data_IF_237962695904
#
_entry.id   IF_237962695904
#
_cell.length_a   1.000
_cell.length_b   1.000
_cell.length_c   1.000
_cell.angle_alpha   90.00
_cell.angle_beta   90.00
_cell.angle_gamma   90.00
#
_symmetry.space_group_name_H-M   'P 1'
#
loop_
_entity.id
_entity.type
_entity.pdbx_description
1 polymer ?
#
# COMPACT_ATOMS: atom_id res chain seq x y z
N UNK A 1 58.16 1.18 -19.07
CA UNK A 1 57.60 2.07 -18.25
C UNK A 1 55.94 1.96 -19.10
N UNK A 2 55.42 2.28 -20.16
CA UNK A 2 53.80 2.46 -20.80
C UNK A 2 53.16 1.06 -20.21
N UNK A 3 53.86 0.07 -20.25
CA UNK A 3 53.01 -1.53 -19.84
C UNK A 3 52.38 -2.12 -19.09
N UNK A 4 53.25 -1.41 -17.66
CA UNK A 4 53.07 -1.37 -16.56
C UNK A 4 51.85 -0.45 -15.75
N UNK A 5 52.00 0.32 -16.39
CA UNK A 5 50.86 1.58 -16.39
C UNK A 5 50.03 1.00 -16.83
N UNK A 6 49.17 0.59 -18.08
CA UNK A 6 48.42 -0.16 -18.60
C UNK A 6 47.81 -1.10 -17.72
N UNK A 7 49.11 -1.77 -17.02
CA UNK A 7 48.41 -3.26 -16.38
C UNK A 7 47.41 -3.03 -15.01
N UNK A 8 47.80 -1.50 -14.56
CA UNK A 8 47.99 -0.72 -13.32
C UNK A 8 46.02 -0.82 -13.36
N UNK A 9 45.89 0.37 -14.59
CA UNK A 9 44.62 0.77 -14.71
C UNK A 9 43.30 -0.10 -15.55
N UNK A 10 43.83 -1.65 -15.81
CA UNK A 10 42.93 -2.30 -16.00
C UNK A 10 42.41 -3.04 -14.91
N UNK A 11 43.22 -3.12 -13.87
CA UNK A 11 42.93 -3.85 -12.20
C UNK A 11 42.03 -2.82 -11.73
N UNK A 12 42.05 -1.24 -11.51
CA UNK A 12 41.28 -0.64 -11.13
C UNK A 12 39.87 -0.38 -11.60
N UNK A 13 39.73 -1.21 -12.95
CA UNK A 13 38.61 -0.91 -13.81
C UNK A 13 37.37 -2.30 -13.37
N UNK A 14 38.26 -3.03 -12.09
CA UNK A 14 37.73 -4.60 -12.54
C UNK A 14 36.69 -4.30 -10.93
N UNK A 15 37.42 -3.60 -10.12
CA UNK A 15 36.94 -3.51 -8.35
C UNK A 15 35.17 -3.08 -8.67
N UNK A 16 34.85 -2.59 -9.90
CA UNK A 16 33.75 -1.11 -9.98
C UNK A 16 32.30 -1.79 -10.15
N UNK A 17 32.05 -3.40 -10.36
CA UNK A 17 31.20 -3.80 -10.33
C UNK A 17 30.60 -5.11 -9.69
N UNK A 18 30.78 -4.62 -8.08
CA UNK A 18 30.10 -5.64 -7.38
C UNK A 18 28.84 -4.75 -6.59
N UNK A 19 27.67 -4.64 -7.25
CA UNK A 19 26.35 -4.19 -6.31
C UNK A 19 27.07 -4.78 -4.99
N UNK A 20 27.09 -3.90 -3.74
CA UNK A 20 27.73 -4.37 -2.61
C UNK A 20 26.36 -5.12 -1.86
N UNK A 21 26.56 -6.20 -1.39
CA UNK A 21 25.52 -7.04 -1.31
C UNK A 21 25.36 -5.92 0.49
N UNK A 22 24.17 -5.09 1.07
CA UNK A 22 24.41 -5.32 2.03
C UNK A 22 24.35 -6.00 2.98
N UNK A 23 25.41 -5.77 3.95
CA UNK A 23 25.68 -6.62 5.18
C UNK A 23 24.34 -6.97 5.96
N UNK A 24 24.10 -8.39 6.99
CA UNK A 24 22.98 -7.96 7.36
C UNK A 24 22.56 -7.46 8.34
N UNK A 25 23.27 -6.72 8.72
CA UNK A 25 23.02 -5.96 9.97
C UNK A 25 22.52 -4.50 9.46
N UNK A 26 23.49 -4.07 7.83
CA UNK A 26 22.25 -2.41 7.38
C UNK A 26 21.44 -2.89 7.01
N UNK A 27 21.20 -4.46 6.44
CA UNK A 27 19.66 -4.54 6.08
C UNK A 27 18.03 -4.75 7.48
N UNK A 28 19.00 -5.13 8.51
CA UNK A 28 17.73 -5.02 8.99
C UNK A 28 18.20 -3.78 9.70
N UNK A 29 19.02 -2.66 10.40
CA UNK A 29 19.09 -1.57 10.30
C UNK A 29 17.64 -0.59 9.02
N UNK A 30 18.03 -1.07 8.06
CA UNK A 30 17.29 -0.29 7.15
C UNK A 30 15.83 -0.28 7.27
N UNK A 31 15.49 -2.07 7.48
CA UNK A 31 14.51 -2.44 7.79
C UNK A 31 13.56 -1.52 8.80
N UNK A 32 14.01 -1.91 10.44
CA UNK A 32 13.84 -0.98 11.31
C UNK A 32 13.46 0.55 10.63
N UNK A 33 14.43 1.40 9.89
CA UNK A 33 14.12 2.42 10.18
C UNK A 33 12.74 2.45 9.10
N UNK A 34 12.23 1.70 7.74
CA UNK A 34 11.61 1.90 7.27
C UNK A 34 9.70 1.79 8.07
N UNK A 35 9.94 0.88 9.35
CA UNK A 35 9.13 0.30 10.24
C UNK A 35 8.76 1.47 10.93
N UNK A 36 9.73 2.26 10.95
CA UNK A 36 9.66 3.51 12.31
C UNK A 36 9.25 4.70 11.18
N UNK A 37 9.35 5.06 10.19
CA UNK A 37 8.87 5.71 8.85
C UNK A 37 7.21 5.09 8.62
N UNK A 38 7.13 4.42 8.41
CA UNK A 38 5.60 4.18 8.25
C UNK A 38 4.75 4.19 9.70
N UNK A 39 5.06 3.98 10.48
CA UNK A 39 4.39 3.95 11.98
C UNK A 39 4.09 5.07 12.17
N UNK A 40 5.20 5.85 12.26
CA UNK A 40 5.21 7.68 11.89
C UNK A 40 3.96 8.33 10.97
N UNK A 41 4.24 7.80 9.92
CA UNK A 41 3.34 8.21 8.59
C UNK A 41 1.66 7.41 9.46
N UNK A 42 1.59 6.62 9.43
CA UNK A 42 0.26 6.26 10.06
C UNK A 42 -0.18 7.08 11.43
N UNK A 43 0.37 7.28 12.38
CA UNK A 43 0.13 7.77 13.56
C UNK A 43 0.18 9.59 13.18
N UNK A 44 0.53 9.85 12.26
CA UNK A 44 0.59 11.57 11.36
C UNK A 44 -0.88 11.41 10.88
N UNK A 45 -1.12 10.48 10.13
CA UNK A 45 -2.50 10.56 9.40
C UNK A 45 -1.94 10.91 7.75
N UNK A 46 -1.09 10.35 7.35
CA UNK A 46 -0.04 10.87 5.98
C UNK A 46 0.58 9.67 5.21
N UNK A 47 -0.02 8.51 4.99
CA UNK A 47 0.06 7.34 3.96
C UNK A 47 -0.37 7.18 3.02
N UNK A 48 -0.16 6.29 2.19
CA UNK A 48 -0.93 5.91 0.63
C UNK A 48 -0.67 3.91 0.95
N UNK A 49 -1.43 3.18 1.06
CA UNK A 49 -2.06 2.13 0.35
C UNK A 49 -2.21 1.86 -1.24
N UNK A 50 -1.06 1.50 -1.58
CA UNK A 50 -1.09 1.27 -2.80
C UNK A 50 -1.64 -0.44 -2.73
N UNK A 51 -3.06 -0.58 -3.24
CA UNK A 51 -3.37 -2.07 -3.50
C UNK A 51 -3.19 -2.99 -4.36
N UNK A 52 -2.97 -4.51 -4.26
CA UNK A 52 -1.63 -5.03 -5.22
C UNK A 52 -2.87 -5.73 -5.05
N UNK A 53 -4.11 -6.75 -4.43
CA UNK A 53 -5.11 -8.04 -4.71
C UNK A 53 -6.40 -7.45 -4.23
N UNK A 54 -7.44 -7.78 -4.81
CA UNK A 54 -8.86 -7.42 -4.59
C UNK A 54 -9.10 -9.18 -3.81
N UNK A 55 -9.69 -8.91 -2.87
CA UNK A 55 -11.00 -10.39 -2.63
C UNK A 55 -12.18 -10.17 -2.59
N UNK A 56 -12.93 -10.40 -3.96
CA UNK A 56 -14.35 -10.09 -3.86
C UNK A 56 -15.27 -11.10 -2.48
N UNK A 57 -15.96 -11.23 -2.29
CA UNK A 57 -16.71 -11.96 -1.05
C UNK A 57 -17.58 -13.50 -1.99
N UNK A 58 -17.95 -13.03 -3.41
CA UNK A 58 -17.83 -14.26 -3.81
C UNK A 58 -16.60 -14.04 -5.56
N UNK A 59 -15.79 -14.95 -5.40
CA UNK A 59 -14.88 -15.29 -6.25
C UNK A 59 -13.32 -15.51 -6.27
N UNK A 60 -13.03 -15.45 -7.24
CA UNK A 60 -11.12 -15.30 -7.12
C UNK A 60 -10.52 -14.38 -6.68
N UNK A 61 -9.52 -14.45 -6.22
CA UNK A 61 -8.98 -13.21 -5.32
C UNK A 61 -8.39 -12.51 -7.10
N UNK A 62 -7.73 -11.10 -7.35
CA UNK A 62 -7.71 -10.70 -8.52
C UNK A 62 -6.50 -9.66 -8.18
N UNK A 63 -5.01 -9.96 -8.65
CA UNK A 63 -4.15 -9.00 -8.76
C UNK A 63 -4.47 -7.85 -9.30
N UNK A 64 -4.32 -6.30 -8.85
CA UNK A 64 -4.96 -5.29 -9.23
C UNK A 64 -3.71 -4.51 -9.08
N UNK A 65 -3.61 -3.69 -9.93
CA UNK A 65 -2.83 -2.73 -10.05
C UNK A 65 -2.82 -1.16 -10.35
N UNK A 66 -2.46 -0.10 -9.75
CA UNK A 66 -3.09 1.18 -10.12
C UNK A 66 -3.68 2.08 -8.91
N UNK A 67 -4.90 1.27 -8.11
CA UNK A 67 -5.49 1.45 -7.12
C UNK A 67 -4.89 1.90 -5.65
N UNK A 68 -5.43 2.40 -4.87
CA UNK A 68 -4.90 3.33 -3.97
C UNK A 68 -6.03 3.63 -3.12
N UNK A 69 -5.75 3.88 -1.82
CA UNK A 69 -6.27 5.26 -0.69
C UNK A 69 -4.68 5.27 -0.56
N UNK A 70 -5.31 6.48 -0.09
CA UNK A 70 -4.86 8.10 0.59
C UNK A 70 -5.52 8.52 1.52
N UNK A 71 -4.57 8.71 2.84
CA UNK A 71 -4.53 9.14 3.76
C UNK A 71 -4.25 11.11 4.14
N UNK A 72 -4.39 11.51 4.19
CA UNK A 72 -3.85 12.87 4.61
C UNK A 72 -4.56 13.27 6.28
N UNK A 73 -3.90 13.99 6.35
CA UNK A 73 -4.74 13.97 8.06
C UNK A 73 -6.15 15.24 7.98
N UNK A 74 -6.71 15.36 7.05
CA UNK A 74 -7.62 16.07 7.17
C UNK A 74 -8.91 15.16 6.09
N UNK A 75 -8.55 14.47 5.23
CA UNK A 75 -9.42 13.80 3.82
C UNK A 75 -8.70 12.18 3.61
N UNK A 76 -9.76 11.42 2.95
CA UNK A 76 -9.42 10.46 2.49
C UNK A 76 -9.79 10.61 1.05
N UNK A 77 -8.44 10.22 0.15
CA UNK A 77 -8.56 10.17 -1.16
C UNK A 77 -8.66 8.05 -1.46
N UNK A 78 -9.38 8.09 -2.63
CA UNK A 78 -9.80 6.87 -2.64
C UNK A 78 -9.37 6.56 -4.39
N UNK A 79 -9.16 5.25 -4.57
CA UNK A 79 -9.06 5.12 -6.20
C UNK A 79 -8.92 3.76 -6.24
N UNK A 80 -10.35 3.24 -5.95
CA UNK A 80 -10.51 1.60 -5.83
C UNK A 80 -11.65 1.05 -6.91
N UNK A 81 -11.44 -0.30 -6.91
CA UNK A 81 -12.06 -1.40 -7.63
C UNK A 81 -13.52 -0.74 -7.31
N UNK A 82 -14.27 -0.73 -8.50
CA UNK A 82 -15.88 -0.72 -7.80
C UNK A 82 -16.38 -2.30 -7.95
N UNK A 83 -16.71 -2.66 -7.07
CA UNK A 83 -17.11 -4.38 -6.67
C UNK A 83 -18.63 -3.87 -6.59
N UNK A 84 -19.24 -4.36 -7.50
CA UNK A 84 -20.89 -4.89 -6.89
C UNK A 84 -21.12 -6.09 -6.99
N UNK A 85 -22.45 -5.94 -5.48
CA UNK A 85 -22.89 -7.15 -5.39
C UNK A 85 -23.37 -8.26 -6.46
N UNK A 86 -24.10 -7.77 -7.84
CA UNK A 86 -24.33 -8.15 -8.67
C UNK A 86 -23.72 -8.45 -9.98
N UNK A 87 -22.62 -8.40 -9.77
CA UNK A 87 -21.45 -8.59 -10.50
C UNK A 87 -21.40 -9.49 -10.95
N UNK A 88 -21.90 -10.52 -11.97
CA UNK A 88 -21.49 -11.95 -12.17
C UNK A 88 -20.06 -12.54 -12.00
N UNK A 89 -19.75 -13.74 -11.13
CA UNK A 89 -18.43 -14.27 -11.20
C UNK A 89 -17.70 -14.03 -12.42
N UNK A 90 -16.90 -13.45 -12.35
CA UNK A 90 -15.91 -12.64 -13.23
C UNK A 90 -15.05 -13.46 -14.18
N UNK A 91 -15.53 -14.69 -14.73
CA UNK A 91 -15.17 -15.76 -15.55
C UNK A 91 -15.16 -14.73 -16.95
N UNK A 92 -15.60 -13.81 -17.43
CA UNK A 92 -16.29 -13.64 -18.66
C UNK A 92 -15.86 -12.05 -19.08
N UNK A 93 -15.06 -11.11 -18.12
CA UNK A 93 -14.85 -9.55 -18.17
C UNK A 93 -14.06 -9.37 -18.61
N UNK A 94 -13.41 -8.76 -19.86
CA UNK A 94 -12.16 -8.53 -20.08
C UNK A 94 -11.77 -7.48 -19.27
N UNK A 95 -10.12 -7.32 -19.38
CA UNK A 95 -9.23 -6.69 -18.95
C UNK A 95 -9.94 -5.09 -18.66
N UNK A 96 -10.27 -4.61 -19.78
CA UNK A 96 -11.12 -3.60 -20.24
C UNK A 96 -12.44 -3.32 -19.74
N UNK A 97 -12.71 -4.08 -19.28
CA UNK A 97 -14.39 -3.66 -18.55
C UNK A 97 -13.81 -3.70 -17.28
N UNK A 98 -13.07 -4.07 -16.45
CA UNK A 98 -12.75 -3.37 -14.89
C UNK A 98 -12.12 -2.28 -15.03
N UNK A 99 -11.70 -1.38 -15.94
CA UNK A 99 -10.97 -0.24 -15.95
C UNK A 99 -11.47 0.69 -16.17
N UNK A 100 -12.78 0.84 -16.09
CA UNK A 100 -14.00 1.63 -16.71
C UNK A 100 -15.06 1.65 -15.17
N UNK A 101 -14.62 0.24 -14.09
CA UNK A 101 -15.60 0.00 -12.65
C UNK A 101 -14.35 0.49 -11.57
N UNK A 102 -14.09 1.85 -11.75
CA UNK A 102 -13.48 2.83 -10.59
C UNK A 102 -14.30 3.19 -9.67
N UNK A 103 -14.41 3.22 -8.24
CA UNK A 103 -14.42 4.17 -7.64
C UNK A 103 -13.57 4.95 -7.36
N UNK A 104 -13.38 6.66 -7.90
CA UNK A 104 -12.64 7.80 -7.60
C UNK A 104 -13.34 8.67 -6.42
N UNK A 105 -12.80 8.88 -5.63
CA UNK A 105 -13.53 10.03 -4.72
C UNK A 105 -12.71 10.75 -3.56
N UNK A 106 -12.37 11.89 -3.27
CA UNK A 106 -12.27 12.41 -2.07
C UNK A 106 -13.20 13.09 -0.74
N UNK A 107 -12.66 12.73 0.07
CA UNK A 107 -13.81 13.02 0.96
C UNK A 107 -13.15 13.49 2.46
N UNK A 108 -13.39 14.24 3.43
CA UNK A 108 -13.27 14.39 5.46
C UNK A 108 -12.80 13.14 5.26
N UNK A 109 -12.18 12.89 6.38
CA UNK A 109 -11.91 12.11 6.79
C UNK A 109 -12.12 11.76 8.82
N UNK A 110 -13.16 11.03 9.26
CA UNK A 110 -13.54 11.00 10.20
C UNK A 110 -13.31 9.92 11.03
N UNK A 111 -13.69 10.25 12.61
CA UNK A 111 -13.30 8.83 13.09
C UNK A 111 -12.29 8.10 13.43
N UNK A 112 -11.00 8.49 13.00
CA UNK A 112 -9.67 8.27 12.48
C UNK A 112 -9.39 7.51 14.27
N UNK A 113 -8.81 6.11 14.47
CA UNK A 113 -8.10 5.35 15.12
C UNK A 113 -7.23 4.83 14.61
N UNK A 114 -6.16 4.41 15.68
CA UNK A 114 -4.60 3.81 15.24
C UNK A 114 -4.51 3.44 16.59
N UNK A 115 -4.31 2.23 16.58
CA UNK A 115 -3.36 1.14 17.90
C UNK A 115 -2.77 0.18 17.09
N UNK A 116 -1.43 -0.12 17.98
CA UNK A 116 -0.71 -1.10 17.84
C UNK A 116 -0.64 -1.71 18.71
N UNK A 117 -0.05 -3.00 18.41
CA UNK A 117 -0.26 -4.05 19.57
C UNK A 117 1.66 -4.87 19.58
N UNK A 118 2.65 -4.13 20.06
CA UNK A 118 3.88 -4.89 20.43
C UNK A 118 4.09 -6.26 20.68
N UNK A 119 2.91 -6.77 21.23
CA UNK A 119 3.30 -8.05 21.55
C UNK A 119 3.10 -9.04 20.01
N UNK A 120 2.18 -8.54 19.12
CA UNK A 120 2.12 -9.58 17.58
C UNK A 120 2.78 -8.82 16.57
N UNK A 121 2.86 -7.28 16.89
CA UNK A 121 3.43 -6.40 15.58
C UNK A 121 2.13 -6.56 14.88
N UNK A 122 1.42 -5.93 14.96
CA UNK A 122 0.01 -5.84 14.78
C UNK A 122 -0.81 -4.27 14.77
N UNK A 123 -1.01 -3.47 13.26
CA UNK A 123 -1.47 -2.37 14.15
C UNK A 123 -2.10 -2.73 12.93
N UNK A 124 -4.17 -1.96 13.90
CA UNK A 124 -4.98 -1.67 13.41
C UNK A 124 -5.17 0.07 13.25
N UNK A 125 -6.21 0.03 11.72
CA UNK A 125 -6.38 1.75 12.05
C UNK A 125 -8.31 1.64 11.46
N UNK A 126 -8.73 2.23 12.11
CA UNK A 126 -10.18 2.15 11.53
C UNK A 126 -10.38 3.52 10.89
N UNK A 127 -11.26 3.76 10.67
CA UNK A 127 -11.48 5.30 10.17
C UNK A 127 -12.59 5.31 9.37
N UNK A 128 -14.12 6.46 9.10
CA UNK A 128 -14.89 6.59 8.36
C UNK A 128 -15.36 7.30 7.71
N UNK A 129 -15.60 7.78 6.23
CA UNK A 129 -15.83 8.83 5.23
C UNK A 129 -17.17 8.51 4.89
N UNK A 130 -17.75 10.28 4.49
CA UNK A 130 -19.20 10.25 3.42
C UNK A 130 -18.94 10.01 2.09
N UNK A 131 -19.29 9.37 1.01
CA UNK A 131 -19.25 9.90 -0.53
C UNK A 131 -20.70 9.49 -0.58
N UNK A 132 -20.96 10.46 -1.51
CA UNK A 132 -22.09 10.04 -2.35
C UNK A 132 -23.84 9.75 -1.33
N UNK A 133 -23.80 10.00 -0.16
CA UNK A 133 -24.66 9.65 0.60
C UNK A 133 -24.46 8.36 1.23
N UNK A 134 -23.60 7.94 1.24
CA UNK A 134 -23.22 6.32 1.51
C UNK A 134 -22.37 6.66 2.56
N UNK A 135 -21.86 5.87 4.13
CA UNK A 135 -20.74 6.11 5.02
C UNK A 135 -20.00 4.75 4.31
N UNK A 136 -18.83 5.25 4.44
CA UNK A 136 -17.56 3.76 4.57
C UNK A 136 -17.01 4.03 5.38
N UNK A 137 -16.76 2.84 5.88
CA UNK A 137 -15.90 2.37 7.08
C UNK A 137 -14.84 1.56 6.49
N UNK A 138 -14.05 2.04 6.85
CA UNK A 138 -12.33 1.16 6.63
C UNK A 138 -11.45 0.40 7.95
N UNK A 139 -11.25 -0.64 7.75
CA UNK A 139 -10.52 -1.23 8.98
C UNK A 139 -9.60 -1.86 8.22
N UNK A 140 -8.13 -1.00 8.61
CA UNK A 140 -7.07 -1.50 8.03
C UNK A 140 -6.05 -2.44 9.18
N UNK A 141 -5.77 -3.52 8.90
CA UNK A 141 -4.85 -4.31 9.45
C UNK A 141 -3.03 -4.49 8.64
N UNK A 142 -2.21 -4.05 9.85
CA UNK A 142 -1.10 -3.78 9.12
C UNK A 142 0.10 -4.89 9.89
N UNK A 143 0.33 -5.93 9.52
CA UNK A 143 1.01 -7.28 9.67
C UNK A 143 2.81 -6.63 8.73
N UNK A 144 3.43 -6.83 9.56
CA UNK A 144 4.68 -6.46 9.35
C UNK A 144 4.92 -4.93 8.60
N UNK A 145 6.01 -4.31 8.34
CA UNK A 145 6.39 -2.74 8.21
C UNK A 145 5.15 -2.10 6.72
N UNK A 146 4.86 -2.97 6.22
CA UNK A 146 4.36 -2.47 4.61
C UNK A 146 3.52 -3.42 4.21
N UNK A 147 2.96 -4.43 4.63
CA UNK A 147 1.88 -5.00 4.68
C UNK A 147 0.50 -4.67 4.80
N UNK A 148 -0.60 -4.28 4.20
CA UNK A 148 -1.92 -3.70 4.59
C UNK A 148 -2.99 -4.86 4.03
N UNK A 149 -3.79 -4.71 5.14
CA UNK A 149 -5.27 -5.43 5.09
C UNK A 149 -6.29 -4.60 5.11
N UNK A 150 -7.03 -4.45 4.09
CA UNK A 150 -8.12 -3.41 3.78
C UNK A 150 -9.49 -4.01 3.71
N UNK A 151 -10.38 -4.00 4.90
CA UNK A 151 -11.59 -4.26 4.52
C UNK A 151 -12.36 -3.04 4.92
N UNK A 152 -13.26 -2.44 3.61
CA UNK A 152 -14.09 -1.39 2.99
C UNK A 152 -15.49 -1.80 3.31
N UNK A 153 -15.97 -0.93 3.93
CA UNK A 153 -17.92 -1.58 4.09
C UNK A 153 -18.57 -0.36 3.73
N UNK A 154 -18.77 0.10 2.74
CA UNK A 154 -19.92 0.86 1.74
C UNK A 154 -21.09 0.95 2.31
N UNK A 155 -21.76 1.33 3.61
CA UNK A 155 -22.99 1.78 4.13
C UNK A 155 -23.60 0.19 4.16
N UNK A 156 -24.99 -0.33 4.07
CA UNK A 156 -25.53 -1.28 3.51
C UNK A 156 -25.25 -2.00 2.72
N UNK A 157 -23.59 -1.89 1.69
CA UNK A 157 -23.21 -3.19 0.72
C UNK A 157 -22.49 -4.09 1.46
N UNK A 158 -21.86 -4.92 0.11
CA UNK A 158 -20.84 -5.97 0.93
C UNK A 158 -19.54 -5.60 1.07
N UNK A 159 -18.86 -5.99 1.86
CA UNK A 159 -17.68 -5.84 2.36
C UNK A 159 -16.74 -6.11 1.20
N UNK A 160 -15.68 -5.13 0.86
CA UNK A 160 -14.32 -5.33 -0.34
C UNK A 160 -13.54 -5.62 0.60
N UNK A 161 -12.61 -6.98 0.08
CA UNK A 161 -11.40 -7.24 1.13
C UNK A 161 -10.24 -6.62 0.04
N UNK A 162 -9.68 -5.95 0.24
CA UNK A 162 -8.51 -6.16 -0.33
C UNK A 162 -6.47 -6.12 0.49
N UNK A 163 -5.92 -6.58 -0.22
CA UNK A 163 -4.52 -6.73 0.30
C UNK A 163 -3.88 -5.48 -0.38
N UNK A 164 -2.67 -4.64 0.18
CA UNK A 164 -2.05 -3.54 -0.55
C UNK A 164 -0.40 -3.51 0.64
N UNK A 165 0.19 -2.91 -0.19
CA UNK A 165 1.70 -1.82 0.40
C UNK A 165 1.15 -0.66 1.22
N UNK A 166 1.37 -0.20 2.53
CA UNK A 166 1.58 0.77 2.69
C UNK A 166 3.15 1.99 2.64
N UNK A 167 3.02 2.97 2.03
CA UNK A 167 3.98 3.92 2.20
C UNK A 167 3.72 5.15 2.89
N UNK A 168 4.46 5.35 3.10
CA UNK A 168 4.49 7.14 3.80
C UNK A 168 4.39 8.13 2.60
N UNK A 169 3.55 9.09 2.41
CA UNK A 169 3.40 10.24 1.72
C UNK A 169 4.93 11.14 1.88
N UNK A 170 5.85 10.82 1.09
CA UNK A 170 6.83 12.00 1.21
C UNK A 170 6.54 13.29 0.13
N UNK A 171 5.61 13.52 -0.42
CA UNK A 171 5.45 14.63 -1.23
C UNK A 171 5.05 16.18 -0.42
N UNK A 172 6.16 16.87 -0.56
CA UNK A 172 5.51 18.33 -0.04
C UNK A 172 4.92 18.50 -1.58
N UNK A 173 4.26 19.41 -1.20
CA UNK A 173 3.24 19.79 -2.08
C UNK A 173 3.59 21.16 -2.21
#
# INVERSE_FOLDING_TARGET
MKKVLWLMVCVVMMVSCGAAKLSPEERAARQAAIEQNAQKAIAEQNFRINLTMVRPMFGQNQTVSGYWIKVDSTHVQCYIPKIRPDDPPQFKTSPREYADRKLEFTSPLDEYLYTFNPETNVGLITFKTFFGGDEYRFYIQIENVDEARVRILPGDRDEVACEGTITPINERW
#
